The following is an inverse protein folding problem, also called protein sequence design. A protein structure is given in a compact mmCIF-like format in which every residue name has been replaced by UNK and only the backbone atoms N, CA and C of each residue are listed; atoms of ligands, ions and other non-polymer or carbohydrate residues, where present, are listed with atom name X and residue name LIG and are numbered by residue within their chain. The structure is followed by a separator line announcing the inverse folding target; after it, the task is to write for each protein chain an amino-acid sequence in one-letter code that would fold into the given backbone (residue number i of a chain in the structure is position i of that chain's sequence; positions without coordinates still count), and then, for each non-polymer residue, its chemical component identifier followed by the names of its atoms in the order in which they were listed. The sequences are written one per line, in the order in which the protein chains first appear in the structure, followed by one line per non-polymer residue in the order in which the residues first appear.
data_IF_842522435793
#
_entry.id   IF_842522435793
#
_cell.length_a   1.000
_cell.length_b   1.000
_cell.length_c   1.000
_cell.angle_alpha   90.00
_cell.angle_beta   90.00
_cell.angle_gamma   90.00
#
_symmetry.space_group_name_H-M   'P 1'
#
loop_
_entity.id
_entity.type
_entity.pdbx_description
1 polymer ?
#
# COMPACT_ATOMS: atom_id res chain seq x y z
N UNK A 1 0.36 -37.21 -32.07
CA UNK A 1 0.43 -35.95 -31.65
C UNK A 1 0.26 -35.52 -30.21
N UNK A 2 -0.10 -36.22 -29.46
CA UNK A 2 -0.66 -36.00 -28.12
C UNK A 2 0.24 -36.36 -27.21
N UNK A 3 1.48 -37.25 -27.74
CA UNK A 3 2.90 -37.71 -26.90
C UNK A 3 3.58 -36.10 -26.83
N UNK A 4 3.83 -35.37 -27.76
CA UNK A 4 5.11 -34.37 -28.66
C UNK A 4 4.35 -33.49 -27.56
N UNK A 5 2.89 -32.97 -26.92
CA UNK A 5 2.92 -31.86 -26.15
C UNK A 5 2.79 -32.21 -24.89
N UNK A 6 2.82 -33.30 -24.42
CA UNK A 6 3.44 -33.61 -23.19
C UNK A 6 4.48 -33.60 -22.74
N UNK A 7 5.32 -33.99 -23.30
CA UNK A 7 7.52 -33.79 -23.47
C UNK A 7 7.59 -32.33 -23.58
N UNK A 8 7.02 -31.39 -24.73
CA UNK A 8 6.98 -29.95 -24.55
C UNK A 8 6.58 -29.43 -23.04
N UNK A 9 5.77 -30.09 -22.33
CA UNK A 9 4.98 -29.36 -21.21
C UNK A 9 5.99 -29.78 -19.87
N UNK A 10 6.93 -31.13 -20.35
CA UNK A 10 7.75 -31.86 -19.51
C UNK A 10 8.78 -30.79 -19.37
N UNK A 11 9.63 -30.44 -20.43
CA UNK A 11 10.56 -29.93 -20.84
C UNK A 11 10.44 -28.41 -20.38
N UNK A 12 9.40 -28.08 -20.47
CA UNK A 12 8.79 -26.47 -20.32
C UNK A 12 8.92 -26.35 -18.36
N UNK A 13 8.59 -27.39 -17.83
CA UNK A 13 8.61 -27.66 -16.43
C UNK A 13 9.89 -27.83 -15.81
N UNK A 14 10.69 -28.26 -16.39
CA UNK A 14 12.22 -28.69 -16.01
C UNK A 14 13.08 -27.31 -16.11
N UNK A 15 12.62 -26.77 -17.52
CA UNK A 15 13.69 -25.19 -17.78
C UNK A 15 13.14 -24.63 -16.84
N UNK A 16 11.98 -24.38 -16.11
CA UNK A 16 11.95 -23.38 -15.22
C UNK A 16 12.24 -23.77 -14.04
N UNK A 17 12.00 -25.30 -13.57
CA UNK A 17 12.73 -25.40 -12.36
C UNK A 17 14.20 -24.97 -12.39
N UNK A 18 14.81 -25.48 -13.39
CA UNK A 18 16.60 -25.51 -13.71
C UNK A 18 16.88 -23.45 -13.43
N UNK A 19 15.55 -22.33 -14.36
CA UNK A 19 15.90 -21.36 -14.36
C UNK A 19 15.86 -20.63 -12.75
N UNK A 20 15.26 -21.23 -12.22
CA UNK A 20 14.79 -21.12 -10.24
C UNK A 20 16.07 -20.95 -9.83
N UNK A 21 16.32 -22.41 -10.02
CA UNK A 21 18.08 -22.64 -9.17
C UNK A 21 18.72 -21.29 -9.84
N UNK A 22 19.04 -21.32 -10.62
CA UNK A 22 20.30 -20.74 -11.51
C UNK A 22 19.99 -19.15 -10.87
N UNK A 23 19.09 -18.30 -11.04
CA UNK A 23 18.79 -17.19 -10.78
C UNK A 23 19.16 -17.42 -8.90
N UNK A 24 18.72 -18.16 -8.26
CA UNK A 24 18.58 -17.79 -7.13
C UNK A 24 20.32 -18.01 -6.49
N UNK A 25 20.98 -19.18 -7.15
CA UNK A 25 22.24 -19.32 -7.11
C UNK A 25 23.56 -18.14 -7.96
N UNK A 26 22.50 -17.22 -8.71
CA UNK A 26 23.38 -15.85 -9.04
C UNK A 26 22.88 -14.81 -8.22
N UNK A 27 21.69 -14.68 -7.32
CA UNK A 27 21.53 -13.61 -6.32
C UNK A 27 22.14 -13.60 -5.42
N UNK A 28 22.30 -15.05 -4.53
CA UNK A 28 23.38 -15.57 -3.74
C UNK A 28 24.77 -15.13 -3.65
N UNK A 29 25.51 -15.52 -4.85
CA UNK A 29 26.81 -15.05 -5.71
C UNK A 29 26.82 -13.54 -5.25
N UNK A 30 25.99 -12.77 -5.79
CA UNK A 30 25.87 -11.49 -5.89
C UNK A 30 26.24 -10.73 -4.65
N UNK A 31 25.10 -11.32 -3.53
CA UNK A 31 24.69 -10.66 -2.00
C UNK A 31 26.24 -10.67 -1.55
N UNK A 32 26.83 -12.26 -1.54
CA UNK A 32 27.76 -12.65 -0.75
C UNK A 32 29.23 -11.78 -1.66
N UNK A 33 29.34 -11.54 -2.79
CA UNK A 33 30.46 -10.70 -3.53
C UNK A 33 30.17 -9.17 -3.02
N UNK A 34 29.18 -8.38 -2.72
CA UNK A 34 29.06 -7.28 -2.55
C UNK A 34 29.22 -7.49 -0.63
N UNK A 35 29.05 -8.49 -0.32
CA UNK A 35 29.23 -8.17 1.79
C UNK A 35 30.62 -8.38 1.26
N UNK A 36 31.45 -9.17 1.06
CA UNK A 36 33.39 -9.42 0.62
C UNK A 36 33.97 -8.42 0.04
N UNK A 37 33.24 -7.14 -0.66
CA UNK A 37 33.36 -5.95 -1.51
C UNK A 37 34.37 -6.47 -2.37
N UNK A 38 34.04 -7.62 -3.28
CA UNK A 38 34.88 -8.76 -4.22
C UNK A 38 34.13 -8.17 -5.49
N UNK A 39 34.42 -7.68 -5.89
CA UNK A 39 34.02 -7.05 -7.60
C UNK A 39 34.44 -8.41 -8.37
N UNK A 40 33.69 -9.25 -9.05
CA UNK A 40 33.19 -10.21 -9.99
C UNK A 40 32.36 -9.74 -10.88
N UNK A 41 33.29 -9.90 -12.18
CA UNK A 41 32.89 -9.42 -13.44
C UNK A 41 31.68 -9.95 -14.52
N UNK A 42 30.90 -10.91 -13.55
CA UNK A 42 29.39 -11.64 -14.13
C UNK A 42 28.35 -10.55 -14.80
N UNK A 43 28.24 -9.16 -13.73
CA UNK A 43 26.85 -8.90 -14.27
C UNK A 43 27.64 -7.38 -14.14
N UNK A 44 26.85 -6.41 -14.55
CA UNK A 44 26.90 -4.58 -14.37
C UNK A 44 27.24 -4.69 -12.96
N UNK A 45 27.89 -3.31 -12.77
CA UNK A 45 28.08 -3.52 -11.55
C UNK A 45 27.01 -2.65 -10.66
N UNK A 46 26.20 -1.74 -11.81
CA UNK A 46 25.11 -0.95 -11.38
C UNK A 46 23.78 -1.56 -10.49
N UNK A 47 23.28 -3.43 -11.30
CA UNK A 47 22.24 -4.21 -11.25
C UNK A 47 23.26 -5.05 -9.83
N UNK A 48 24.53 -5.07 -9.74
CA UNK A 48 25.25 -5.97 -9.04
C UNK A 48 24.53 -5.07 -7.95
N UNK A 49 24.88 -4.04 -7.64
CA UNK A 49 24.16 -3.07 -5.87
C UNK A 49 22.87 -3.30 -6.36
N UNK A 50 21.99 -2.77 -7.32
CA UNK A 50 20.71 -2.93 -7.02
C UNK A 50 19.83 -4.31 -6.40
N UNK A 51 20.55 -5.47 -7.14
CA UNK A 51 20.24 -6.91 -6.13
C UNK A 51 20.78 -7.06 -4.69
N UNK A 52 22.07 -6.46 -4.27
CA UNK A 52 22.24 -6.63 -3.19
C UNK A 52 21.83 -5.60 -1.68
N UNK A 53 21.50 -4.54 -2.55
CA UNK A 53 20.20 -3.59 -1.94
C UNK A 53 18.78 -4.31 -1.85
N UNK A 54 18.58 -5.57 -2.74
CA UNK A 54 17.03 -5.60 -2.57
C UNK A 54 16.76 -6.49 -2.06
N UNK A 55 15.59 -6.12 -0.97
CA UNK A 55 14.87 -7.69 0.16
C UNK A 55 14.80 -8.97 0.07
N UNK A 56 14.42 -9.32 0.54
CA UNK A 56 13.81 -10.54 0.59
C UNK A 56 12.60 -10.89 -0.20
N UNK A 57 11.86 -10.41 -0.21
CA UNK A 57 10.75 -10.29 -1.42
C UNK A 57 11.00 -9.79 -2.88
N UNK A 58 12.06 -8.76 -2.82
CA UNK A 58 12.36 -8.47 -4.19
C UNK A 58 13.35 -9.75 -4.89
N UNK A 59 14.44 -10.29 -3.80
CA UNK A 59 14.99 -11.57 -4.37
C UNK A 59 13.66 -12.91 -4.89
N UNK A 60 12.76 -13.18 -3.88
CA UNK A 60 11.65 -14.08 -4.41
C UNK A 60 11.06 -13.94 -5.27
N UNK A 61 11.00 -12.88 -5.87
CA UNK A 61 10.41 -11.92 -6.86
C UNK A 61 11.34 -12.47 -8.09
N UNK A 62 12.40 -12.12 -8.28
CA UNK A 62 13.25 -12.54 -9.26
C UNK A 62 13.25 -13.78 -9.47
N UNK A 63 13.00 -14.46 -8.29
CA UNK A 63 13.07 -15.95 -8.18
C UNK A 63 11.61 -16.70 -9.23
N UNK A 64 10.95 -16.34 -8.53
CA UNK A 64 9.43 -16.61 -9.35
C UNK A 64 9.36 -16.00 -10.80
N UNK A 65 10.15 -15.28 -11.11
CA UNK A 65 10.23 -14.58 -12.76
C UNK A 65 11.52 -15.23 -13.16
N UNK A 66 12.21 -16.17 -13.10
CA UNK A 66 13.23 -16.28 -13.48
C UNK A 66 13.25 -17.06 -14.94
N UNK A 67 12.01 -17.65 -14.90
CA UNK A 67 11.20 -17.88 -16.54
C UNK A 67 11.58 -16.90 -17.39
N UNK A 68 11.45 -15.35 -17.02
CA UNK A 68 11.42 -14.14 -17.94
C UNK A 68 12.74 -13.88 -17.40
N UNK A 69 13.64 -14.06 -16.99
CA UNK A 69 14.86 -13.95 -17.20
C UNK A 69 16.08 -14.81 -17.80
N UNK A 70 14.88 -15.75 -17.77
CA UNK A 70 16.86 -17.18 -18.36
C UNK A 70 15.22 -17.52 -19.74
N UNK A 71 16.28 -17.54 -20.86
CA UNK A 71 15.74 -18.15 -22.00
C UNK A 71 16.86 -19.74 -22.31
N UNK A 72 16.25 -20.87 -22.37
CA UNK A 72 16.78 -21.73 -23.24
C UNK A 72 16.44 -21.87 -24.89
N UNK A 73 17.36 -21.84 -25.50
CA UNK A 73 17.60 -22.31 -26.82
C UNK A 73 18.32 -23.79 -26.59
N UNK A 74 17.45 -24.92 -27.40
CA UNK A 74 17.76 -26.39 -27.74
C UNK A 74 18.19 -26.33 -29.06
N UNK A 75 19.56 -27.13 -29.44
CA UNK A 75 20.08 -27.56 -30.35
C UNK A 75 19.51 -28.38 -30.65
N UNK A 76 19.54 -29.77 -31.65
CA UNK A 76 20.13 -30.92 -31.50
C UNK A 76 20.89 -31.64 -30.82
N UNK A 77 22.01 -30.87 -30.28
CA UNK A 77 23.25 -31.56 -30.00
C UNK A 77 23.78 -30.76 -28.50
N UNK A 78 23.03 -29.19 -28.11
CA UNK A 78 23.24 -28.46 -27.23
C UNK A 78 22.49 -27.69 -26.59
N UNK A 79 22.18 -27.28 -25.20
CA UNK A 79 21.33 -26.11 -24.65
C UNK A 79 21.73 -25.27 -24.32
N UNK A 80 21.50 -23.81 -25.00
CA UNK A 80 22.26 -22.55 -24.28
C UNK A 80 21.80 -21.94 -23.62
N UNK A 81 21.68 -20.87 -22.54
CA UNK A 81 21.16 -20.47 -21.62
C UNK A 81 21.16 -18.75 -21.87
N UNK A 82 20.60 -17.88 -22.03
CA UNK A 82 20.65 -16.39 -21.93
C UNK A 82 20.46 -16.20 -21.12
N UNK A 83 20.84 -15.12 -20.31
CA UNK A 83 20.31 -14.96 -18.76
C UNK A 83 19.95 -12.80 -19.47
N UNK A 84 19.31 -12.61 -19.35
CA UNK A 84 18.18 -10.93 -19.31
C UNK A 84 18.41 -9.97 -18.39
N UNK A 85 19.36 -9.54 -17.99
CA UNK A 85 19.88 -8.05 -17.36
C UNK A 85 18.80 -7.44 -17.40
N UNK A 86 18.87 -6.77 -18.35
CA UNK A 86 17.44 -6.07 -18.58
C UNK A 86 16.06 -6.34 -17.55
N UNK A 87 15.87 -7.71 -17.89
CA UNK A 87 14.41 -8.13 -16.99
C UNK A 87 14.57 -7.82 -15.84
N UNK A 88 15.86 -8.42 -15.12
CA UNK A 88 16.22 -8.59 -13.77
C UNK A 88 16.12 -6.76 -13.15
N UNK A 89 16.55 -6.08 -13.80
CA UNK A 89 16.35 -4.68 -13.31
C UNK A 89 15.00 -3.95 -14.02
N UNK A 90 13.83 -4.38 -15.14
CA UNK A 90 12.61 -4.30 -14.74
C UNK A 90 12.06 -4.69 -13.49
N UNK A 91 12.32 -5.80 -12.89
CA UNK A 91 11.73 -6.90 -12.03
C UNK A 91 12.14 -6.44 -10.84
N UNK A 92 13.36 -5.23 -10.98
CA UNK A 92 13.64 -4.92 -9.74
C UNK A 92 13.00 -3.21 -9.57
N UNK A 93 12.68 -2.59 -10.65
CA UNK A 93 12.15 -1.30 -10.70
C UNK A 93 10.94 -1.42 -10.37
N UNK A 94 10.10 -2.43 -10.51
CA UNK A 94 8.55 -2.22 -10.63
C UNK A 94 8.55 -2.86 -8.87
N UNK A 95 9.16 -3.10 -8.49
CA UNK A 95 9.55 -3.69 -6.68
C UNK A 95 9.57 -2.28 -6.30
N UNK A 96 10.52 -1.66 -6.34
CA UNK A 96 11.31 -0.43 -6.21
C UNK A 96 10.10 0.72 -5.98
N UNK A 97 9.54 1.21 -7.34
CA UNK A 97 7.78 1.54 -7.67
C UNK A 97 6.87 1.09 -6.88
N UNK A 98 6.64 -0.04 -6.73
CA UNK A 98 5.77 -0.73 -5.54
C UNK A 98 5.76 -0.54 -4.54
N UNK A 99 6.83 -0.47 -3.89
CA UNK A 99 7.70 -0.50 -2.57
C UNK A 99 7.18 0.78 -2.28
N UNK A 100 8.01 2.33 -2.82
CA UNK A 100 7.78 3.15 -2.63
C UNK A 100 6.41 3.89 -3.06
N UNK A 101 5.25 3.72 -4.16
CA UNK A 101 4.06 3.50 -4.01
C UNK A 101 3.45 3.23 -2.20
N UNK A 102 3.71 2.24 -2.19
CA UNK A 102 3.60 1.02 -0.78
C UNK A 102 3.32 2.06 0.59
N UNK A 103 4.61 2.35 0.66
CA UNK A 103 5.16 3.45 1.74
C UNK A 103 4.42 4.66 1.87
N UNK A 104 4.44 5.32 0.63
CA UNK A 104 3.70 6.60 0.33
C UNK A 104 2.11 6.32 0.54
N UNK A 105 1.50 5.68 0.23
CA UNK A 105 0.30 4.92 0.39
C UNK A 105 -0.19 5.06 2.31
N UNK A 106 0.99 4.30 2.52
CA UNK A 106 0.68 3.98 4.30
C UNK A 106 0.94 5.55 5.11
N UNK A 107 1.87 6.05 4.35
CA UNK A 107 2.22 7.54 4.74
C UNK A 107 0.63 7.88 5.26
N UNK A 108 0.39 8.18 3.33
CA UNK A 108 -1.35 8.69 3.95
C UNK A 108 -2.26 8.77 4.38
N UNK A 109 -2.28 7.01 4.35
CA UNK A 109 -3.29 6.49 5.56
C UNK A 109 -2.78 6.99 7.20
N UNK A 110 -1.43 6.73 7.42
CA UNK A 110 -1.24 7.25 8.90
C UNK A 110 -2.06 8.93 9.25
N UNK A 111 -1.34 9.55 8.07
CA UNK A 111 -1.82 11.07 8.11
C UNK A 111 -3.08 10.97 8.30
N UNK A 112 -3.91 10.39 8.34
CA UNK A 112 -5.13 10.73 8.21
C UNK A 112 -6.19 11.14 6.76
N UNK A 113 -5.18 10.73 5.48
CA UNK A 113 -5.78 11.31 4.57
C UNK A 113 -7.35 10.57 4.19
N UNK A 114 -8.24 11.87 3.54
CA UNK A 114 -9.61 11.19 3.28
C UNK A 114 -9.84 9.96 2.58
N UNK A 115 -10.70 9.51 2.15
CA UNK A 115 -11.21 8.28 1.02
C UNK A 115 -11.48 9.27 0.36
N UNK A 116 -11.62 10.16 -0.02
CA UNK A 116 -11.67 11.04 -1.45
C UNK A 116 -10.21 11.35 -1.96
N UNK A 117 -9.64 11.79 -1.21
CA UNK A 117 -7.22 11.88 -1.38
C UNK A 117 -6.96 11.15 -1.82
N UNK A 118 -7.68 10.00 -0.92
CA UNK A 118 -6.84 8.38 -1.56
C UNK A 118 -7.50 7.59 -2.87
N UNK A 119 -8.61 7.73 -3.44
CA UNK A 119 -9.39 7.58 -4.41
C UNK A 119 -8.42 8.36 -5.46
N UNK A 120 -7.98 9.79 -5.64
CA UNK A 120 -8.00 9.87 -6.46
C UNK A 120 -6.44 10.03 -6.96
N UNK A 121 -5.46 10.12 -5.76
CA UNK A 121 -3.90 9.72 -5.38
C UNK A 121 -3.65 8.11 -6.32
N UNK A 122 -4.39 7.25 -5.51
CA UNK A 122 -4.04 5.90 -5.66
C UNK A 122 -5.18 4.90 -6.15
N UNK A 123 -6.38 5.33 -6.37
CA UNK A 123 -7.61 4.90 -6.99
C UNK A 123 -8.03 3.64 -5.87
N UNK A 124 -8.12 4.17 -4.61
CA UNK A 124 -8.62 3.15 -3.66
C UNK A 124 -10.09 3.35 -3.30
N UNK A 125 -10.45 2.70 -3.04
CA UNK A 125 -12.29 2.86 -2.95
C UNK A 125 -12.24 3.07 -0.82
N UNK A 126 -13.35 3.43 -0.49
CA UNK A 126 -13.39 3.70 0.82
C UNK A 126 -13.37 2.51 1.25
N UNK A 127 -14.00 1.21 1.08
CA UNK A 127 -14.07 0.42 1.50
C UNK A 127 -12.52 -0.83 1.77
N UNK A 128 -11.48 -0.07 0.42
CA UNK A 128 -10.11 -0.64 0.09
C UNK A 128 -9.48 -0.37 1.62
N UNK A 129 -9.95 1.72 2.04
CA UNK A 129 -9.01 2.33 2.71
C UNK A 129 -9.64 1.88 3.84
N UNK A 130 -10.17 1.30 4.64
CA UNK A 130 -11.12 0.68 5.54
C UNK A 130 -10.40 -0.57 6.26
N UNK A 131 -9.94 -1.82 4.91
CA UNK A 131 -9.51 -3.09 5.48
C UNK A 131 -8.06 -2.36 5.21
N UNK A 132 -7.77 -1.77 4.97
CA UNK A 132 -5.93 -1.39 4.54
C UNK A 132 -5.60 -0.84 5.91
N UNK A 133 -6.43 0.24 7.14
CA UNK A 133 -6.22 0.67 8.13
C UNK A 133 -6.38 -0.30 8.85
N UNK A 134 -7.08 -1.61 9.43
CA UNK A 134 -7.44 -2.17 10.11
C UNK A 134 -6.37 -3.49 10.01
N UNK A 135 -5.71 -3.63 8.57
CA UNK A 135 -4.88 -4.65 7.85
C UNK A 135 -3.18 -3.80 8.69
N UNK A 136 -3.07 -2.87 8.83
CA UNK A 136 -1.83 -2.47 8.97
C UNK A 136 -1.95 -1.47 10.20
N UNK A 137 -2.89 -1.93 11.43
CA UNK A 137 -3.08 -1.34 12.45
C UNK A 137 -2.98 0.14 12.58
N UNK A 138 -3.61 1.06 11.59
CA UNK A 138 -3.32 2.32 11.76
C UNK A 138 -4.49 2.88 12.87
N UNK A 139 -4.33 3.15 13.67
CA UNK A 139 -5.52 3.84 14.77
C UNK A 139 -5.15 5.88 14.50
N UNK A 140 -6.59 5.99 13.69
CA UNK A 140 -6.29 7.75 13.40
C UNK A 140 -6.88 7.70 14.75
N UNK A 141 -6.39 8.48 15.70
CA UNK A 141 -7.00 8.95 16.78
C UNK A 141 -7.69 10.07 16.21
N UNK A 142 -8.50 10.69 16.38
CA UNK A 142 -9.44 12.17 16.31
C UNK A 142 -8.27 13.16 16.69
N UNK A 143 -7.41 13.60 17.30
CA UNK A 143 -6.34 14.26 17.54
C UNK A 143 -5.20 14.81 16.78
N UNK A 144 -6.05 16.08 16.39
CA UNK A 144 -5.02 16.44 14.92
C UNK A 144 -6.11 16.52 13.61
N UNK A 145 -7.07 16.47 13.82
CA UNK A 145 -8.15 16.66 12.40
C UNK A 145 -9.11 18.03 13.15
N UNK A 146 -8.33 18.61 12.39
CA UNK A 146 -8.85 20.15 13.00
C UNK A 146 -10.82 20.31 12.33
N UNK A 147 -10.71 19.73 11.00
CA UNK A 147 -11.93 19.19 10.55
C UNK A 147 -12.76 18.77 11.15
N UNK A 148 -12.79 17.72 11.95
CA UNK A 148 -13.46 16.65 12.92
C UNK A 148 -13.59 17.71 14.48
N UNK A 149 -12.61 18.28 15.02
CA UNK A 149 -12.52 18.80 15.67
C UNK A 149 -13.44 20.21 15.87
N UNK A 150 -13.62 20.93 15.17
CA UNK A 150 -14.20 22.13 14.38
C UNK A 150 -15.80 21.38 14.47
N UNK A 151 -16.09 20.26 13.42
CA UNK A 151 -17.65 19.50 13.74
C UNK A 151 -17.79 19.23 15.03
N UNK A 152 -17.21 18.78 15.93
CA UNK A 152 -17.58 18.13 16.92
C UNK A 152 -17.85 19.21 18.06
N UNK A 153 -16.93 20.78 17.86
CA UNK A 153 -16.92 21.72 18.32
C UNK A 153 -18.02 22.87 18.03
N UNK A 154 -19.05 22.64 17.05
CA UNK A 154 -19.67 23.05 16.50
C UNK A 154 -21.21 22.33 16.76
N UNK A 155 -21.25 21.03 16.81
CA UNK A 155 -22.58 20.06 17.11
C UNK A 155 -22.55 20.43 18.49
N UNK A 156 -21.74 20.54 19.46
CA UNK A 156 -21.51 20.89 20.70
C UNK A 156 -22.60 21.98 20.96
N UNK A 157 -21.39 23.24 20.37
CA UNK A 157 -22.46 24.51 20.89
C UNK A 157 -23.88 24.13 20.48
N UNK A 158 -23.90 24.15 18.98
CA UNK A 158 -25.58 24.10 18.54
C UNK A 158 -26.77 23.50 19.87
N UNK A 159 -26.19 22.20 20.19
CA UNK A 159 -26.75 21.61 21.20
C UNK A 159 -27.06 22.51 22.56
N UNK A 160 -26.24 23.29 23.01
CA UNK A 160 -26.42 23.94 23.98
C UNK A 160 -27.11 25.65 23.83
N UNK A 161 -27.20 25.71 22.13
CA UNK A 161 -27.55 27.19 21.76
C UNK A 161 -29.14 27.03 21.10
N UNK A 162 -29.38 25.80 20.91
CA UNK A 162 -30.47 25.55 20.46
C UNK A 162 -31.58 25.97 20.87
N UNK A 163 -32.30 27.41 19.89
CA UNK A 163 -33.75 28.27 19.96
C UNK A 163 -34.19 27.70 19.08
N UNK A 164 -36.20 28.24 18.76
CA UNK A 164 -36.49 28.13 17.90
C UNK A 164 -36.07 28.70 16.61
N UNK A 165 -34.69 29.29 16.42
CA UNK A 165 -34.36 29.94 15.09
C UNK A 165 -33.52 29.45 14.75
N UNK A 166 -33.60 28.27 14.07
CA UNK A 166 -32.07 27.62 13.10
C UNK A 166 -31.20 28.45 13.14
N UNK A 167 -31.59 29.44 11.58
CA UNK A 167 -30.79 30.05 10.91
C UNK A 167 -29.96 30.90 11.96
N UNK A 168 -30.31 31.49 12.67
CA UNK A 168 -29.87 32.95 13.82
C UNK A 168 -28.71 31.66 14.65
N UNK A 169 -29.44 30.86 14.31
CA UNK A 169 -28.41 30.00 16.24
C UNK A 169 -27.04 29.51 15.10
N UNK A 170 -27.21 28.93 14.01
CA UNK A 170 -26.02 28.55 12.96
C UNK A 170 -25.33 29.65 13.26
N UNK A 171 -25.65 30.58 12.31
CA UNK A 171 -24.93 31.54 11.53
C UNK A 171 -24.07 32.70 13.91
N UNK A 172 -25.22 32.17 14.53
CA UNK A 172 -23.97 32.48 16.32
C UNK A 172 -23.13 31.50 15.96
N UNK A 173 -22.96 30.24 15.98
CA UNK A 173 -22.17 29.63 16.66
C UNK A 173 -20.88 29.33 15.27
N UNK A 174 -21.05 29.73 13.94
CA UNK A 174 -20.64 29.96 13.19
C UNK A 174 -19.12 31.53 13.17
N UNK A 175 -20.01 32.45 13.80
CA UNK A 175 -19.12 33.66 14.46
C UNK A 175 -18.23 32.98 15.50
N UNK A 176 -18.99 32.75 16.93
CA UNK A 176 -17.88 32.41 18.28
C UNK A 176 -17.09 31.26 17.72
N UNK A 177 -17.40 30.42 17.01
CA UNK A 177 -16.22 29.65 16.45
C UNK A 177 -15.13 29.61 15.80
N UNK A 178 -15.64 31.10 15.01
CA UNK A 178 -14.84 31.37 13.75
C UNK A 178 -14.73 29.94 12.94
N UNK A 179 -15.22 29.30 12.68
CA UNK A 179 -15.57 27.95 11.42
C UNK A 179 -16.61 28.98 10.21
N UNK A 180 -16.74 27.90 9.40
CA UNK A 180 -17.44 28.29 8.30
C UNK A 180 -18.75 27.54 8.66
N UNK A 181 -20.03 28.60 7.45
CA UNK A 181 -21.81 27.77 7.95
C UNK A 181 -21.72 26.63 7.89
N UNK A 182 -21.39 26.47 6.37
CA UNK A 182 -21.15 24.99 6.03
C UNK A 182 -20.29 23.96 6.73
N UNK A 183 -19.66 24.23 7.74
CA UNK A 183 -19.17 23.20 8.58
C UNK A 183 -20.14 22.60 9.58
N UNK A 184 -20.53 24.25 10.32
CA UNK A 184 -21.95 24.25 11.41
C UNK A 184 -22.98 23.65 11.06
N UNK A 185 -23.38 23.52 9.59
CA UNK A 185 -24.89 22.92 8.49
C UNK A 185 -24.42 21.41 8.48
N UNK A 186 -22.97 21.21 8.20
CA UNK A 186 -23.07 19.59 8.43
C UNK A 186 -23.00 19.07 9.47
N UNK A 187 -22.40 19.63 10.58
CA UNK A 187 -22.52 19.50 11.96
C UNK A 187 -23.79 18.97 12.74
N UNK A 188 -24.33 19.88 12.40
CA UNK A 188 -26.08 19.53 12.91
C UNK A 188 -26.58 18.59 12.10
N UNK A 189 -26.42 18.67 10.61
CA UNK A 189 -26.88 17.60 9.74
C UNK A 189 -26.99 16.18 9.90
N UNK A 190 -25.29 15.95 10.25
CA UNK A 190 -24.79 14.76 10.42
C UNK A 190 -25.36 14.22 12.59
N UNK A 191 -25.63 15.07 12.97
CA UNK A 191 -25.73 14.32 14.37
C UNK A 191 -26.69 12.85 14.16
N UNK A 192 -25.91 11.90 14.58
CA UNK A 192 -26.48 10.44 14.62
C UNK A 192 -28.22 10.86 15.33
N UNK A 193 -28.61 10.46 14.80
CA UNK A 193 -30.09 10.27 15.33
C UNK A 193 -30.27 9.30 16.37
N UNK A 194 -30.31 9.91 18.10
CA UNK A 194 -30.29 8.97 19.12
C UNK A 194 -31.39 8.03 18.93
N UNK A 195 -31.34 6.88 18.57
CA UNK A 195 -32.20 6.06 18.93
C UNK A 195 -32.32 5.98 20.32
N UNK A 196 -33.36 6.35 20.71
CA UNK A 196 -34.13 6.60 22.11
C UNK A 196 -33.69 4.90 22.56
N UNK A 197 -32.77 4.90 23.61
CA UNK A 197 -32.27 3.96 24.77
C UNK A 197 -32.61 4.51 25.64
N UNK A 198 -33.99 4.60 26.22
CA UNK A 198 -34.22 4.62 27.28
C UNK A 198 -33.23 3.46 28.30
N UNK A 199 -32.12 3.37 29.31
CA UNK A 199 -32.04 2.69 30.28
C UNK A 199 -30.41 3.07 30.08
N UNK A 200 -30.11 3.27 31.64
CA UNK A 200 -28.71 2.79 32.43
C UNK A 200 -27.86 4.04 32.15
N UNK A 201 -27.45 4.43 33.63
CA UNK A 201 -26.54 5.35 33.77
C UNK A 201 -26.39 6.73 34.56
N UNK A 202 -27.70 6.48 35.72
CA UNK A 202 -27.58 7.80 36.83
C UNK A 202 -26.55 7.91 37.47
N UNK A 203 -24.93 8.90 37.03
CA UNK A 203 -23.95 9.34 37.73
C UNK A 203 -24.02 10.13 38.07
N UNK A 204 -24.50 10.43 39.76
CA UNK A 204 -24.61 11.56 40.57
C UNK A 204 -22.58 11.84 40.87
N UNK A 205 -22.66 12.88 40.55
CA UNK A 205 -21.39 13.34 41.18
C UNK A 205 -21.61 14.59 42.40
N UNK A 206 -21.35 14.45 43.75
CA UNK A 206 -21.36 15.25 44.96
C UNK A 206 -22.12 16.63 44.59
#
# INVERSE_FOLDING_TARGET
MERTILDEKILFSEQKVLAKTVIHSLVNMIVQQHNSFKQSSLIPPTLARDISSTDLMGIDSLIKDSHRIIQFHGDESSVSMTISFEEIGRILLNLHTSRTQREELLLYLRKGASSFCLHDIFKISKTQTAALRKQYEINITTKGRQDLEDIDSASLRYQETKTDNLKHDLLRISTELNIPLNTVWHAVRNQPQKSNTQGAGRIKHA
#
